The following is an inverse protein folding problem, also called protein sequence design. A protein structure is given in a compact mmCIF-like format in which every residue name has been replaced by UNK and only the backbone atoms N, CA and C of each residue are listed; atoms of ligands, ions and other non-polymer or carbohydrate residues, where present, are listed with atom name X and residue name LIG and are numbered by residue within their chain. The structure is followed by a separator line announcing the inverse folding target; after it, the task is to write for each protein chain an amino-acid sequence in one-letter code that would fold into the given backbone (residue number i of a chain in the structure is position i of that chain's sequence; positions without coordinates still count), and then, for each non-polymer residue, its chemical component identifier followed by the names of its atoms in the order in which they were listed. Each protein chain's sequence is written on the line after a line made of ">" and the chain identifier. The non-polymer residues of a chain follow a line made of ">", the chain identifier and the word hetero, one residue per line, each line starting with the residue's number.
data_IF_361314217677
#
_entry.id   IF_361314217677
#
_cell.length_a   1.000
_cell.length_b   1.000
_cell.length_c   1.000
_cell.angle_alpha   90.00
_cell.angle_beta   90.00
_cell.angle_gamma   90.00
#
_symmetry.space_group_name_H-M   'P 1'
#
loop_
_entity.id
_entity.type
_entity.pdbx_description
1 polymer ?
#
# COMPACT_ATOMS: atom_id res chain seq x y z
N UNK A 1 -4.38 44.37 28.96
CA UNK A 1 -5.47 42.91 28.12
C UNK A 1 -5.09 42.48 27.33
N UNK A 2 -4.33 41.80 27.26
CA UNK A 2 -3.53 41.58 26.10
C UNK A 2 -4.08 40.02 25.65
N UNK A 3 -5.29 39.93 24.15
CA UNK A 3 -5.45 39.10 23.70
C UNK A 3 -4.80 38.55 22.89
N UNK A 4 -4.46 36.71 23.29
CA UNK A 4 -3.70 35.96 22.52
C UNK A 4 -4.78 35.77 21.19
N UNK A 5 -4.21 35.71 20.40
CA UNK A 5 -5.04 34.90 19.55
C UNK A 5 -3.89 34.08 18.53
N UNK A 6 -4.31 32.68 19.39
CA UNK A 6 -3.99 31.07 18.77
C UNK A 6 -4.75 30.80 17.18
N UNK A 7 -3.93 31.07 16.49
CA UNK A 7 -4.44 30.68 14.96
C UNK A 7 -4.17 28.98 14.92
N UNK A 8 -5.51 28.46 15.57
CA UNK A 8 -5.50 27.16 15.48
C UNK A 8 -5.11 26.75 13.61
N UNK A 9 -4.12 25.91 13.24
CA UNK A 9 -3.56 25.00 12.24
C UNK A 9 -4.80 24.00 12.01
N UNK A 10 -5.79 24.58 11.05
CA UNK A 10 -6.05 23.89 10.04
C UNK A 10 -5.78 23.23 8.86
N UNK A 11 -4.42 22.10 9.39
CA UNK A 11 -4.18 21.49 8.50
C UNK A 11 -5.36 20.77 8.01
N UNK A 12 -5.44 21.41 6.54
CA UNK A 12 -6.34 20.48 5.86
C UNK A 12 -6.20 19.03 5.62
N UNK A 13 -6.48 18.04 5.47
CA UNK A 13 -6.00 16.60 5.52
C UNK A 13 -7.16 16.67 3.85
N UNK A 14 -5.73 16.91 3.35
CA UNK A 14 -6.25 17.19 1.57
C UNK A 14 -5.96 15.58 1.15
N UNK A 15 -8.00 15.30 0.68
CA UNK A 15 -8.30 14.07 0.49
C UNK A 15 -7.50 13.47 -0.90
N UNK A 16 -6.02 12.47 -0.86
CA UNK A 16 -6.01 11.64 -1.52
C UNK A 16 -6.88 10.65 -0.81
N UNK A 17 -7.53 9.67 -1.54
CA UNK A 17 -8.45 8.43 -1.71
C UNK A 17 -7.37 7.38 -0.84
N UNK A 18 -7.93 6.74 0.24
CA UNK A 18 -6.72 6.01 0.98
C UNK A 18 -6.26 4.59 -0.80
N UNK A 19 -5.38 4.52 -0.82
CA UNK A 19 -4.84 3.83 -2.02
C UNK A 19 -5.24 2.36 -1.40
N UNK A 20 -5.73 1.54 -2.17
CA UNK A 20 -7.02 0.51 -1.59
C UNK A 20 -6.03 -0.74 -2.25
N UNK A 21 -5.35 -1.15 -0.79
CA UNK A 21 -4.39 -2.27 -1.21
C UNK A 21 -4.88 -3.17 -1.71
N UNK A 22 -6.59 -3.17 -1.92
CA UNK A 22 -6.66 -4.83 -1.90
C UNK A 22 -7.83 -4.91 -3.56
N UNK A 23 -7.88 -3.91 -4.14
CA UNK A 23 -8.08 -3.66 -5.33
C UNK A 23 -6.80 -3.91 -6.07
N UNK A 24 -5.62 -3.80 -5.89
CA UNK A 24 -4.82 -4.00 -6.96
C UNK A 24 -3.57 -5.32 -6.44
N UNK A 25 -3.93 -5.93 -4.88
CA UNK A 25 -3.21 -7.70 -4.65
C UNK A 25 -4.00 -8.75 -5.61
N UNK A 26 -3.36 -9.06 -5.83
CA UNK A 26 -3.37 -10.87 -6.43
C UNK A 26 -4.17 -11.41 -5.81
N UNK A 27 -5.46 -11.80 -6.52
CA UNK A 27 -6.72 -12.21 -6.79
C UNK A 27 -6.29 -14.18 -6.02
N UNK A 28 -7.26 -14.63 -5.03
CA UNK A 28 -6.90 -15.69 -4.89
C UNK A 28 -7.80 -17.33 -5.64
N UNK A 29 -7.60 -18.17 -5.60
CA UNK A 29 -8.10 -19.19 -6.52
C UNK A 29 -9.80 -19.62 -5.72
N UNK A 30 -9.94 -19.02 -4.04
CA UNK A 30 -11.17 -19.05 -3.34
C UNK A 30 -11.94 -17.58 -3.57
N UNK A 31 -11.75 -17.07 -3.97
CA UNK A 31 -12.15 -15.88 -4.75
C UNK A 31 -11.74 -14.47 -3.55
N UNK A 32 -11.15 -14.39 -2.75
CA UNK A 32 -10.07 -13.47 -1.85
C UNK A 32 -9.01 -12.86 -2.62
N UNK A 33 -8.50 -11.96 -1.80
CA UNK A 33 -7.28 -11.22 -2.13
C UNK A 33 -6.06 -12.12 -1.38
N UNK A 34 -5.09 -12.22 -1.88
CA UNK A 34 -3.64 -12.54 -1.58
C UNK A 34 -3.16 -12.00 -0.40
N UNK A 35 -3.02 -12.66 1.04
CA UNK A 35 -3.03 -11.60 2.32
C UNK A 35 -1.55 -10.92 2.57
N UNK A 36 -0.63 -11.55 1.69
CA UNK A 36 1.34 -11.47 1.87
C UNK A 36 1.22 -10.11 0.71
N UNK A 37 0.01 -10.07 -0.51
CA UNK A 37 0.34 -8.61 -1.25
C UNK A 37 -0.07 -8.18 -0.90
N UNK A 38 -1.45 -7.86 -0.06
CA UNK A 38 -2.30 -6.65 0.28
C UNK A 38 -1.10 -6.13 1.34
N UNK A 39 0.19 -7.04 2.35
CA UNK A 39 0.53 -6.45 3.13
C UNK A 39 1.75 -5.89 2.93
N UNK A 40 2.49 -6.28 1.42
CA UNK A 40 3.43 -5.63 0.81
C UNK A 40 3.19 -4.49 0.38
N UNK A 41 1.77 -4.31 -0.18
CA UNK A 41 1.53 -3.09 -0.49
C UNK A 41 1.10 -1.78 0.59
N UNK A 42 0.40 -2.48 2.09
CA UNK A 42 0.27 -1.60 3.13
C UNK A 42 1.65 -1.17 3.65
N UNK A 43 2.63 -1.83 3.77
CA UNK A 43 3.79 -1.44 3.86
C UNK A 43 4.40 -0.49 3.16
N UNK A 44 4.03 -0.75 1.74
CA UNK A 44 4.57 1.10 1.22
C UNK A 44 3.72 1.99 1.20
N UNK A 45 2.62 1.81 1.69
CA UNK A 45 1.60 2.67 1.77
C UNK A 45 1.97 3.67 3.13
N UNK A 46 2.49 2.62 4.00
CA UNK A 46 2.73 3.39 5.35
C UNK A 46 4.04 3.77 5.79
N UNK A 47 4.62 3.43 4.48
CA UNK A 47 6.11 3.66 4.49
C UNK A 47 6.09 5.54 3.51
N UNK A 48 5.35 5.45 2.43
CA UNK A 48 5.64 6.66 1.62
C UNK A 48 3.93 7.49 1.66
N UNK A 49 3.05 6.75 1.81
CA UNK A 49 1.79 7.34 2.00
C UNK A 49 1.64 7.67 0.41
N UNK A 50 0.72 8.53 0.25
CA UNK A 50 -0.17 8.51 -1.67
C UNK A 50 1.45 8.62 -2.21
N UNK A 51 3.01 8.64 -2.53
CA UNK A 51 3.56 8.26 -3.27
C UNK A 51 3.82 6.77 -3.15
N UNK A 52 3.33 5.76 -2.61
CA UNK A 52 3.79 3.99 -2.98
C UNK A 52 2.58 4.07 -4.71
N UNK A 53 3.52 3.67 -5.54
CA UNK A 53 3.02 3.26 -6.75
C UNK A 53 3.09 1.77 -6.74
N UNK A 54 1.83 1.26 -7.43
CA UNK A 54 2.34 -0.19 -8.63
C UNK A 54 3.20 -0.09 -9.74
N UNK A 55 4.02 -1.30 -9.47
CA UNK A 55 4.97 -1.01 -10.92
C UNK A 55 4.44 -3.02 -11.40
N UNK A 56 3.73 -2.37 -13.02
CA UNK A 56 3.59 -3.71 -13.67
C UNK A 56 4.63 -4.64 -13.72
N UNK A 57 4.39 -5.67 -12.95
CA UNK A 57 5.27 -6.59 -12.54
C UNK A 57 4.16 -7.98 -12.17
N UNK A 58 4.84 -9.29 -12.35
CA UNK A 58 3.95 -10.60 -11.17
C UNK A 58 4.59 -11.23 -10.89
N UNK A 59 5.06 -11.14 -9.18
CA UNK A 59 4.06 -10.77 -8.44
C UNK A 59 4.07 -9.02 -8.27
N UNK A 60 3.01 -8.42 -8.09
CA UNK A 60 3.25 -7.29 -8.09
C UNK A 60 4.49 -6.46 -7.30
N UNK A 61 4.44 -5.37 -7.82
CA UNK A 61 6.04 -4.88 -7.29
C UNK A 61 5.10 -3.43 -6.31
N UNK A 62 5.71 -2.97 -5.27
CA UNK A 62 4.98 -1.38 -4.79
C UNK A 62 6.58 -0.96 -4.33
N UNK A 63 6.19 0.47 -5.11
CA UNK A 63 7.82 1.03 -4.62
C UNK A 63 7.25 2.38 -4.42
N UNK A 64 8.28 3.27 -4.03
CA UNK A 64 7.91 4.57 -3.93
C UNK A 64 9.16 5.51 -4.47
N UNK A 65 10.17 4.92 -5.39
CA UNK A 65 11.38 5.14 -6.10
C UNK A 65 12.37 4.62 -4.96
N UNK A 66 13.12 5.82 -5.11
CA UNK A 66 14.53 5.61 -3.84
C UNK A 66 14.31 5.29 -2.69
N UNK A 67 13.47 5.32 -2.41
CA UNK A 67 12.76 5.52 -0.69
C UNK A 67 12.84 3.54 0.03
N UNK A 68 12.06 2.83 -1.07
CA UNK A 68 12.26 1.97 -1.30
C UNK A 68 11.20 0.90 -1.76
N UNK A 69 11.28 -0.80 -2.10
CA UNK A 69 10.47 -1.14 -2.52
C UNK A 69 9.54 -2.37 -1.58
N UNK A 70 8.59 -3.16 -2.18
CA UNK A 70 7.83 -4.10 -1.09
C UNK A 70 7.20 -4.88 -2.34
N UNK A 71 7.60 -6.24 -2.17
CA UNK A 71 6.42 -6.86 -2.89
C UNK A 71 6.20 -8.38 -1.94
N UNK A 72 5.49 -9.00 -2.60
CA UNK A 72 5.24 -10.52 -1.49
C UNK A 72 5.93 -10.97 -1.05
N UNK A 73 7.03 -11.19 -1.07
CA UNK A 73 8.20 -11.77 -0.48
C UNK A 73 8.71 -11.40 0.84
N UNK A 74 8.65 -10.21 0.57
CA UNK A 74 8.82 -9.07 1.94
C UNK A 74 7.76 -9.38 3.43
N UNK A 75 6.45 -9.76 2.73
CA UNK A 75 5.76 -10.25 3.67
C UNK A 75 5.90 -11.45 4.57
N UNK A 76 5.83 -12.38 3.14
CA UNK A 76 5.65 -14.22 2.98
C UNK A 76 7.03 -14.03 1.99
N UNK A 77 8.10 -14.70 2.63
CA UNK A 77 9.12 -15.01 1.34
C UNK A 77 8.91 -16.55 1.24
N UNK A 78 8.11 -17.57 1.78
CA UNK A 78 7.89 -18.76 1.04
C UNK A 78 6.97 -18.72 0.34
N UNK A 79 6.31 -17.61 -0.36
CA UNK A 79 5.07 -17.36 -1.22
C UNK A 79 5.49 -17.59 -2.33
N UNK A 80 4.56 -18.82 -2.61
CA UNK A 80 4.87 -19.50 -4.31
C UNK A 80 3.37 -19.00 -5.08
N UNK A 81 3.42 -18.93 -5.88
CA UNK A 81 2.27 -18.04 -6.97
C UNK A 81 1.25 -19.49 -7.03
N UNK A 82 0.02 -18.59 -6.94
CA UNK A 82 -1.29 -18.86 -7.07
C UNK A 82 -1.61 -20.17 -7.43
N UNK A 83 -1.41 -21.20 -7.15
CA UNK A 83 -1.79 -22.55 -8.60
C UNK A 83 -2.96 -22.08 -9.14
N UNK A 84 -3.03 -21.47 -10.37
CA UNK A 84 -4.16 -21.44 -11.45
C UNK A 84 -5.05 -22.52 -11.07
N UNK A 85 -5.84 -22.96 -10.49
CA UNK A 85 -7.42 -23.92 -10.45
C UNK A 85 -8.00 -23.67 -12.17
N UNK A 86 -7.44 -24.33 -13.25
CA UNK A 86 -8.43 -23.55 -14.37
C UNK A 86 -9.28 -24.89 -14.45
#
# INVERSE_FOLDING_TARGET
>A
MGRWIALVLMVGCSGAEPFDCAEVAIGTSDGGVDDCDRQACQSCVDACGADCVVLESYPPQYSCGAEGSWTVHDACPDWALPTTSR
#
